data_IF_785484738324
#
_entry.id   IF_785484738324
#
_cell.length_a   1.000
_cell.length_b   1.000
_cell.length_c   1.000
_cell.angle_alpha   90.00
_cell.angle_beta   90.00
_cell.angle_gamma   90.00
#
_symmetry.space_group_name_H-M   'P 1'
#
loop_
_entity.id
_entity.type
_entity.pdbx_description
1 polymer ?
#
# COMPACT_ATOMS: atom_id res chain seq x y z
N UNK A 1 -26.33 15.04 -7.16
CA UNK A 1 -26.39 14.19 -6.53
C UNK A 1 -27.00 14.06 -5.44
N UNK A 2 -27.42 13.23 -4.63
CA UNK A 2 -27.55 13.56 -3.44
C UNK A 2 -26.16 12.53 -2.93
N UNK A 3 -25.45 12.37 -1.70
CA UNK A 3 -25.07 11.73 -1.19
C UNK A 3 -25.03 10.62 -0.62
N UNK A 4 -25.10 9.36 -1.49
CA UNK A 4 -25.48 8.14 -0.95
C UNK A 4 -24.63 7.37 0.21
N UNK A 5 -24.78 7.19 1.24
CA UNK A 5 -24.26 6.45 2.48
C UNK A 5 -24.04 5.08 1.83
N UNK A 6 -22.85 4.46 2.22
CA UNK A 6 -22.04 3.12 1.81
C UNK A 6 -23.18 2.56 2.81
N UNK A 7 -23.54 2.56 4.22
CA UNK A 7 -24.72 1.31 4.91
C UNK A 7 -25.96 1.60 3.84
N UNK A 8 -26.29 2.79 3.32
CA UNK A 8 -27.51 2.36 2.36
C UNK A 8 -27.46 1.73 1.29
N UNK A 9 -26.25 1.89 0.42
CA UNK A 9 -25.86 0.99 -0.77
C UNK A 9 -25.72 -0.71 -0.10
N UNK A 10 -25.67 -0.83 0.84
CA UNK A 10 -25.24 -2.01 1.98
C UNK A 10 -26.83 -3.11 1.69
N UNK A 11 -27.08 -2.22 2.62
CA UNK A 11 -28.78 -2.87 3.15
C UNK A 11 -29.63 -2.75 1.83
N UNK A 12 -29.43 -2.08 0.78
CA UNK A 12 -30.64 -2.48 -0.60
C UNK A 12 -29.69 -3.60 -1.26
N UNK A 13 -28.69 -3.64 -1.49
CA UNK A 13 -27.96 -5.09 -1.67
C UNK A 13 -27.59 -6.29 -1.18
N UNK A 14 -28.08 -6.30 0.23
CA UNK A 14 -28.19 -7.21 1.18
C UNK A 14 -29.80 -8.18 0.83
N UNK A 15 -30.67 -7.31 0.29
CA UNK A 15 -32.07 -8.02 0.03
C UNK A 15 -31.94 -9.10 -1.49
N UNK A 16 -30.65 -9.07 -2.03
CA UNK A 16 -30.52 -9.79 -2.92
C UNK A 16 -30.04 -11.31 -2.20
N UNK A 17 -29.88 -11.22 -0.97
CA UNK A 17 -28.88 -12.62 -0.51
C UNK A 17 -30.21 -13.31 -0.16
N UNK A 18 -31.30 -13.22 0.42
CA UNK A 18 -32.25 -13.54 0.85
C UNK A 18 -33.04 -13.96 -0.15
N UNK A 19 -33.35 -13.07 -1.18
CA UNK A 19 -34.89 -12.98 -2.33
C UNK A 19 -34.13 -13.43 -3.54
N UNK A 20 -34.29 -14.64 -4.42
CA UNK A 20 -34.12 -14.97 -5.44
C UNK A 20 -34.32 -13.72 -6.70
N UNK A 21 -33.88 -13.09 -7.22
CA UNK A 21 -34.18 -12.09 -8.40
C UNK A 21 -34.26 -12.37 -9.68
N UNK A 22 -34.91 -11.91 -10.53
CA UNK A 22 -35.14 -12.32 -11.96
C UNK A 22 -33.38 -11.48 -12.24
N UNK A 23 -32.79 -11.82 -13.72
CA UNK A 23 -31.88 -11.51 -14.21
C UNK A 23 -32.26 -10.00 -14.59
N UNK A 24 -33.64 -9.89 -15.22
CA UNK A 24 -33.74 -8.22 -15.41
C UNK A 24 -34.09 -7.34 -15.00
N UNK A 25 -33.92 -7.89 -13.11
CA UNK A 25 -34.40 -6.80 -12.32
C UNK A 25 -33.02 -6.28 -11.64
N UNK A 26 -31.83 -7.21 -12.06
CA UNK A 26 -30.95 -6.72 -11.45
C UNK A 26 -29.97 -5.15 -11.66
N UNK A 27 -30.27 -4.96 -12.94
CA UNK A 27 -29.55 -3.58 -13.40
C UNK A 27 -30.73 -2.50 -13.09
N UNK A 28 -31.74 -3.21 -12.49
CA UNK A 28 -32.47 -1.56 -11.62
C UNK A 28 -32.49 -1.79 -10.08
N UNK A 29 -31.78 -2.79 -10.01
CA UNK A 29 -31.29 -2.55 -8.00
C UNK A 29 -29.84 -2.01 -8.20
N UNK A 30 -29.25 -2.05 -9.24
CA UNK A 30 -27.93 -1.33 -9.16
C UNK A 30 -28.25 0.10 -9.39
N UNK A 31 -28.47 0.73 -10.23
CA UNK A 31 -29.30 1.94 -10.15
C UNK A 31 -29.86 2.91 -9.30
N UNK A 32 -31.01 1.84 -8.66
CA UNK A 32 -31.45 2.22 -6.94
C UNK A 32 -30.20 2.16 -6.02
N UNK A 33 -29.89 1.14 -5.62
CA UNK A 33 -28.46 1.39 -4.83
C UNK A 33 -27.75 1.96 -5.40
N UNK A 34 -27.18 2.47 -6.04
CA UNK A 34 -26.45 3.24 -6.11
C UNK A 34 -26.76 4.74 -7.06
N UNK A 35 -28.26 5.70 -6.51
CA UNK A 35 -28.34 6.56 -6.19
C UNK A 35 -29.29 7.48 -7.02
N UNK A 36 -29.77 6.40 -7.97
CA UNK A 36 -30.81 6.79 -8.59
C UNK A 36 -32.05 7.12 -7.74
N UNK A 37 -32.98 8.46 -8.22
CA UNK A 37 -34.06 8.68 -7.51
C UNK A 37 -35.05 7.42 -7.76
N UNK A 38 -35.66 6.76 -7.43
CA UNK A 38 -37.12 5.72 -7.77
C UNK A 38 -37.81 6.23 -8.63
N UNK A 39 -38.12 7.36 -8.98
CA UNK A 39 -38.80 7.97 -9.93
C UNK A 39 -37.95 8.38 -11.47
N UNK A 40 -36.89 8.26 -10.55
CA UNK A 40 -35.67 7.84 -12.52
C UNK A 40 -35.45 6.45 -12.57
N UNK A 41 -35.28 5.41 -11.79
CA UNK A 41 -35.55 3.90 -12.14
C UNK A 41 -37.39 3.98 -12.91
N UNK A 42 -38.32 4.25 -12.43
CA UNK A 42 -39.47 4.52 -13.32
C UNK A 42 -39.49 4.19 -14.29
N UNK A 43 -38.74 5.60 -14.92
CA UNK A 43 -38.91 6.29 -15.86
C UNK A 43 -37.45 5.14 -16.78
N UNK A 44 -36.62 4.63 -16.34
CA UNK A 44 -35.96 3.98 -17.54
C UNK A 44 -36.79 2.92 -17.69
N UNK A 45 -37.24 2.23 -16.53
CA UNK A 45 -38.42 0.65 -16.93
C UNK A 45 -39.42 1.23 -17.57
N UNK A 46 -39.99 2.11 -17.99
CA UNK A 46 -40.64 2.54 -18.88
C UNK A 46 -40.09 2.97 -20.22
N UNK A 47 -39.13 2.81 -20.19
CA UNK A 47 -38.56 3.36 -21.64
C UNK A 47 -37.90 4.38 -21.84
N UNK A 48 -38.81 5.78 -21.06
CA UNK A 48 -38.89 7.08 -21.09
C UNK A 48 -37.41 7.39 -21.18
N UNK A 49 -36.38 6.89 -20.14
CA UNK A 49 -34.91 7.02 -19.92
C UNK A 49 -34.26 5.75 -20.41
N UNK A 50 -34.51 4.91 -21.08
CA UNK A 50 -33.82 3.77 -21.38
C UNK A 50 -33.66 3.78 -22.88
N UNK A 51 -32.17 3.49 -23.25
CA UNK A 51 -31.58 4.43 -24.56
C UNK A 51 -31.07 2.68 -25.80
N UNK A 52 -31.21 1.69 -24.47
CA UNK A 52 -30.90 0.23 -25.21
C UNK A 52 -32.19 0.06 -26.29
N UNK A 53 -31.42 -0.31 -27.69
CA UNK A 53 -32.08 -0.95 -28.63
C UNK A 53 -32.26 -2.72 -28.40
N UNK A 54 -32.20 -3.14 -27.46
CA UNK A 54 -31.93 -4.46 -27.14
C UNK A 54 -33.16 -4.87 -26.30
N UNK A 55 -33.94 -5.72 -26.64
CA UNK A 55 -35.56 -6.09 -26.38
C UNK A 55 -35.50 -5.70 -24.67
N UNK A 56 -34.41 -6.23 -24.00
CA UNK A 56 -34.45 -6.45 -22.28
C UNK A 56 -33.05 -5.95 -22.07
N UNK A 57 -32.55 -5.23 -22.68
CA UNK A 57 -31.52 -4.28 -22.51
C UNK A 57 -31.95 -3.02 -21.55
N UNK A 58 -31.08 -2.40 -20.66
CA UNK A 58 -30.57 -1.43 -19.60
C UNK A 58 -29.63 -0.43 -20.04
N UNK A 59 -30.10 0.44 -21.03
CA UNK A 59 -28.96 1.84 -21.26
C UNK A 59 -29.34 3.09 -20.54
N UNK A 60 -28.50 3.62 -19.49
CA UNK A 60 -28.47 5.08 -18.93
C UNK A 60 -27.09 5.34 -19.67
N UNK A 61 -27.66 6.42 -20.05
CA UNK A 61 -26.40 7.29 -20.52
C UNK A 61 -25.29 7.98 -19.35
N UNK A 62 -23.91 7.66 -19.57
CA UNK A 62 -22.96 7.80 -18.93
C UNK A 62 -22.61 7.05 -17.55
N UNK A 63 -23.54 5.91 -17.15
CA UNK A 63 -24.02 5.34 -16.32
C UNK A 63 -23.69 3.68 -16.42
N UNK A 64 -25.06 3.25 -16.54
CA UNK A 64 -25.28 1.51 -16.56
C UNK A 64 -25.55 1.50 -18.22
N UNK A 65 -24.70 0.44 -18.79
CA UNK A 65 -25.75 -0.47 -19.72
C UNK A 65 -25.42 -2.22 -19.24
N UNK A 66 -26.76 -2.34 -19.20
CA UNK A 66 -27.26 -3.37 -18.87
C UNK A 66 -27.64 -4.66 -19.60
N UNK A 67 -27.80 -6.04 -19.67
CA UNK A 67 -28.02 -6.98 -19.79
C UNK A 67 -28.44 -8.32 -19.60
N UNK A 68 -29.76 -8.73 -19.69
CA UNK A 68 -29.95 -10.20 -18.97
C UNK A 68 -29.24 -11.72 -19.76
N UNK A 69 -29.08 -12.50 -19.44
CA UNK A 69 -28.70 -13.38 -20.08
C UNK A 69 -28.62 -14.92 -19.73
N UNK A 70 -28.54 -16.17 -20.28
CA UNK A 70 -28.49 -17.03 -19.58
C UNK A 70 -27.08 -17.38 -19.51
N UNK A 71 -26.98 -18.29 -18.39
CA UNK A 71 -25.56 -18.72 -17.84
C UNK A 71 -24.40 -18.98 -18.82
N UNK A 72 -24.86 -19.75 -19.58
CA UNK A 72 -23.84 -20.16 -20.87
C UNK A 72 -23.62 -18.49 -21.70
N UNK A 73 -24.08 -18.15 -21.56
CA UNK A 73 -23.65 -16.95 -22.72
C UNK A 73 -23.40 -15.60 -22.04
N UNK A 74 -23.29 -15.48 -20.83
CA UNK A 74 -22.62 -14.45 -19.59
C UNK A 74 -21.76 -13.18 -20.72
N UNK A 75 -20.28 -14.46 -20.96
CA UNK A 75 -19.27 -14.08 -20.97
C UNK A 75 -19.31 -13.18 -22.70
N UNK A 76 -20.11 -14.10 -23.15
CA UNK A 76 -20.33 -13.79 -24.85
C UNK A 76 -20.87 -12.31 -25.07
N UNK A 77 -22.03 -12.46 -24.42
CA UNK A 77 -22.67 -11.45 -24.34
C UNK A 77 -22.08 -10.13 -23.38
N UNK A 78 -21.24 -10.11 -22.60
CA UNK A 78 -20.22 -9.29 -22.46
C UNK A 78 -19.67 -8.34 -23.15
N UNK A 79 -18.87 -9.74 -24.08
CA UNK A 79 -18.00 -9.41 -24.99
C UNK A 79 -18.97 -8.53 -26.33
N UNK A 80 -20.05 -8.84 -26.76
CA UNK A 80 -21.15 -8.07 -27.45
C UNK A 80 -21.16 -6.68 -27.39
N UNK A 81 -21.41 -6.36 -25.48
CA UNK A 81 -21.16 -5.31 -25.27
C UNK A 81 -20.21 -4.39 -25.31
N UNK A 82 -19.05 -5.01 -25.26
CA UNK A 82 -17.57 -4.36 -25.45
C UNK A 82 -17.60 -3.73 -26.61
N UNK A 83 -17.94 -4.54 -27.51
CA UNK A 83 -17.77 -4.52 -29.34
C UNK A 83 -19.01 -3.14 -29.78
N UNK A 84 -20.11 -3.29 -29.19
CA UNK A 84 -21.06 -2.87 -30.11
C UNK A 84 -20.81 -1.24 -29.83
N UNK A 85 -20.71 -0.60 -31.34
CA UNK A 85 -20.02 0.93 -30.94
C UNK A 85 -21.84 1.99 -30.85
N UNK A 86 -22.52 1.49 -30.96
CA UNK A 86 -24.07 2.47 -30.66
C UNK A 86 -24.09 2.37 -29.18
N UNK A 87 -23.97 1.10 -28.61
CA UNK A 87 -23.69 1.57 -26.80
C UNK A 87 -22.71 2.10 -26.37
N UNK A 88 -21.38 2.13 -26.79
CA UNK A 88 -20.38 2.84 -26.56
C UNK A 88 -20.15 4.53 -26.88
N UNK A 89 -21.08 4.87 -28.04
CA UNK A 89 -21.69 6.51 -28.01
C UNK A 89 -22.23 7.18 -26.59
N UNK A 90 -22.94 6.20 -25.76
CA UNK A 90 -23.23 6.81 -24.94
C UNK A 90 -22.51 6.88 -23.41
N UNK A 91 -21.43 5.90 -23.71
CA UNK A 91 -20.06 5.99 -22.87
C UNK A 91 -20.90 5.62 -21.36
N UNK A 92 -21.01 4.33 -21.07
CA UNK A 92 -21.87 4.29 -19.99
C UNK A 92 -20.54 3.53 -18.93
N UNK A 93 -21.10 4.22 -17.85
CA UNK A 93 -20.05 4.07 -17.06
C UNK A 93 -19.42 2.30 -16.52
N UNK A 94 -20.46 1.39 -16.36
CA UNK A 94 -19.95 -0.04 -16.22
C UNK A 94 -21.13 -0.52 -17.23
N UNK A 95 -20.24 -1.76 -17.79
CA UNK A 95 -21.20 -2.95 -18.91
C UNK A 95 -21.58 -3.82 -17.75
N UNK A 96 -22.96 -4.42 -17.69
CA UNK A 96 -23.04 -5.70 -17.17
C UNK A 96 -24.21 -6.47 -17.35
N UNK A 97 -23.95 -7.78 -17.02
CA UNK A 97 -24.69 -9.00 -17.39
C UNK A 97 -24.87 -10.05 -16.43
N UNK A 98 -25.80 -10.14 -16.25
CA UNK A 98 -26.32 -11.44 -15.11
C UNK A 98 -27.51 -12.49 -15.71
N UNK A 99 -27.39 -13.36 -14.90
CA UNK A 99 -28.40 -14.60 -15.45
C UNK A 99 -29.37 -14.80 -13.63
N UNK A 100 -29.22 -14.02 -12.81
CA UNK A 100 -29.92 -13.76 -11.62
C UNK A 100 -29.35 -14.56 -10.75
N UNK A 101 -27.99 -14.97 -10.68
CA UNK A 101 -27.61 -15.70 -10.25
C UNK A 101 -25.84 -15.44 -10.08
N UNK A 102 -25.19 -14.91 -11.36
CA UNK A 102 -24.07 -14.84 -11.72
C UNK A 102 -24.03 -13.14 -12.23
N UNK A 103 -23.20 -12.22 -11.86
CA UNK A 103 -22.92 -10.92 -12.08
C UNK A 103 -21.53 -10.66 -12.99
N UNK A 104 -21.51 -10.87 -13.97
CA UNK A 104 -20.59 -9.97 -14.97
C UNK A 104 -20.63 -8.40 -15.09
N UNK A 105 -19.15 -8.08 -14.94
CA UNK A 105 -19.66 -6.29 -15.20
C UNK A 105 -18.06 -5.89 -15.31
N UNK A 106 -18.10 -5.04 -16.53
CA UNK A 106 -16.56 -4.75 -17.03
C UNK A 106 -16.96 -2.81 -17.16
N UNK A 107 -15.54 -2.44 -16.40
CA UNK A 107 -15.67 -0.77 -16.04
C UNK A 107 -14.77 -0.73 -17.49
N UNK A 108 -14.98 0.17 -18.17
CA UNK A 108 -14.71 0.92 -19.82
C UNK A 108 -13.41 1.78 -19.40
N UNK A 109 -13.45 2.73 -18.82
CA UNK A 109 -12.53 3.36 -18.40
C UNK A 109 -11.25 2.98 -17.39
N UNK A 110 -11.70 1.95 -16.62
CA UNK A 110 -10.27 1.28 -15.74
C UNK A 110 -9.61 0.29 -16.84
N UNK A 111 -10.40 -0.79 -17.35
CA UNK A 111 -10.24 -1.99 -18.14
C UNK A 111 -10.56 -2.92 -17.05
N UNK A 112 -11.22 -3.21 -16.07
CA UNK A 112 -11.57 -3.85 -15.33
C UNK A 112 -12.71 -4.72 -15.23
N UNK A 113 -13.00 -6.24 -14.82
CA UNK A 113 -13.73 -6.94 -15.19
C UNK A 113 -14.45 -7.64 -13.71
N UNK A 114 -15.44 -7.48 -13.47
CA UNK A 114 -15.61 -7.82 -11.76
C UNK A 114 -16.62 -9.61 -12.55
N UNK A 115 -16.21 -10.65 -11.40
CA UNK A 115 -17.47 -11.43 -11.75
C UNK A 115 -17.84 -11.98 -9.85
N UNK A 116 -18.85 -12.12 -9.75
CA UNK A 116 -19.50 -12.60 -8.01
C UNK A 116 -20.83 -13.19 -8.16
N UNK A 117 -21.02 -13.59 -7.55
CA UNK A 117 -22.51 -14.22 -7.53
C UNK A 117 -23.29 -13.00 -6.71
N UNK A 118 -24.78 -12.68 -7.57
CA UNK A 118 -25.44 -11.47 -7.16
C UNK A 118 -25.73 -11.32 -5.67
N UNK A 119 -25.68 -12.79 -4.72
CA UNK A 119 -26.05 -13.19 -3.72
C UNK A 119 -25.36 -12.19 -2.26
N UNK A 120 -23.87 -12.69 -3.17
CA UNK A 120 -22.67 -11.51 -2.29
C UNK A 120 -22.36 -10.35 -3.06
N UNK A 121 -23.12 -9.92 -3.80
CA UNK A 121 -22.48 -8.25 -4.11
C UNK A 121 -22.65 -7.26 -3.31
N UNK A 122 -23.27 -7.87 -1.63
CA UNK A 122 -23.08 -6.51 -0.70
C UNK A 122 -22.09 -6.40 0.36
N UNK A 123 -21.39 -7.80 -0.65
CA UNK A 123 -19.90 -7.66 0.33
C UNK A 123 -18.57 -6.87 -0.96
N UNK A 124 -18.48 -6.74 -1.98
CA UNK A 124 -17.80 -6.25 -3.01
C UNK A 124 -18.48 -4.86 -3.69
N UNK A 125 -19.33 -4.40 -3.19
CA UNK A 125 -20.19 -3.60 -4.31
C UNK A 125 -19.26 -2.60 -4.68
N UNK A 126 -18.10 -2.40 -4.18
CA UNK A 126 -17.20 -0.99 -4.42
C UNK A 126 -16.53 -1.10 -5.80
N UNK A 127 -16.63 -2.12 -6.60
CA UNK A 127 -16.69 -2.19 -8.50
C UNK A 127 -17.93 -1.20 -8.73
N UNK A 128 -18.84 -0.81 -7.95
CA UNK A 128 -20.12 -0.33 -8.78
C UNK A 128 -19.99 1.10 -8.50
N UNK A 129 -19.20 1.80 -7.32
CA UNK A 129 -18.95 3.26 -7.26
C UNK A 129 -18.99 4.61 -8.04
N UNK A 130 -18.71 3.93 -9.19
CA UNK A 130 -18.87 5.11 -10.41
C UNK A 130 -20.27 5.49 -10.66
N UNK A 131 -21.11 4.05 -10.69
CA UNK A 131 -22.46 4.62 -10.68
C UNK A 131 -22.58 5.57 -9.86
N UNK A 132 -22.58 5.69 -8.57
CA UNK A 132 -23.10 7.24 -7.29
C UNK A 132 -22.21 7.94 -8.09
N UNK A 133 -21.29 7.86 -9.20
CA UNK A 133 -20.80 9.59 -9.25
C UNK A 133 -19.58 9.23 -8.59
N UNK A 134 -18.93 8.39 -7.97
CA UNK A 134 -17.97 8.30 -6.82
C UNK A 134 -16.89 7.83 -7.85
N UNK A 135 -15.98 8.87 -8.41
CA UNK A 135 -15.16 7.29 -9.45
C UNK A 135 -13.96 7.32 -8.68
N UNK A 136 -14.19 5.34 -8.90
CA UNK A 136 -12.52 5.38 -8.49
C UNK A 136 -11.51 6.07 -8.32
N UNK A 137 -11.60 5.97 -7.18
CA UNK A 137 -9.61 6.88 -7.31
C UNK A 137 -8.44 5.53 -7.86
N UNK A 138 -8.22 6.46 -8.91
CA UNK A 138 -7.00 5.68 -9.77
C UNK A 138 -5.94 6.36 -7.98
N UNK A 139 -6.24 5.39 -6.74
CA UNK A 139 -5.30 4.78 -5.99
C UNK A 139 -4.75 3.64 -7.21
N UNK A 140 -3.03 4.21 -6.97
CA UNK A 140 -2.41 2.99 -7.03
C UNK A 140 -2.99 1.77 -7.43
N UNK A 141 -3.54 0.76 -7.85
CA UNK A 141 -3.86 -0.48 -8.23
C UNK A 141 -3.27 -1.18 -6.98
N UNK A 142 -3.74 -1.21 -5.88
CA UNK A 142 -2.80 -2.51 -4.55
C UNK A 142 -1.98 -3.20 -5.73
N UNK A 143 -0.82 -2.91 -5.47
CA UNK A 143 0.59 -3.62 -6.20
C UNK A 143 -0.26 -5.27 -6.12
N UNK A 144 -0.59 -6.06 -6.92
CA UNK A 144 -0.61 -7.73 -6.56
C UNK A 144 0.53 -7.85 -5.71
N UNK A 145 1.92 -7.99 -5.70
CA UNK A 145 2.53 -8.01 -4.76
C UNK A 145 2.67 -7.78 -3.28
N UNK A 146 1.90 -6.32 -3.15
CA UNK A 146 1.78 -6.19 -2.10
C UNK A 146 0.42 -6.88 -1.06
N UNK A 147 -0.56 -7.24 -1.70
CA UNK A 147 -2.07 -8.17 -1.55
C UNK A 147 -1.31 -9.25 -0.99
N UNK A 148 -0.27 -9.95 -2.44
CA UNK A 148 0.06 -11.69 -1.81
C UNK A 148 0.73 -11.60 -0.66
N UNK A 149 1.65 -10.74 -0.49
CA UNK A 149 2.55 -10.14 0.81
C UNK A 149 1.80 -10.10 1.84
N UNK A 150 0.66 -9.09 1.96
CA UNK A 150 0.01 -9.16 3.30
C UNK A 150 -1.17 -10.29 3.14
N UNK A 151 -1.51 -11.22 3.01
CA UNK A 151 -2.30 -12.06 3.00
C UNK A 151 -1.27 -13.66 3.31
N UNK A 152 0.19 -13.54 2.65
CA UNK A 152 1.14 -14.48 3.06
C UNK A 152 1.48 -14.03 4.93
N UNK A 153 1.85 -12.51 5.31
CA UNK A 153 1.89 -12.48 6.69
C UNK A 153 1.32 -12.77 7.33
N UNK A 154 -0.32 -12.70 6.99
CA UNK A 154 -1.49 -12.42 7.93
C UNK A 154 -1.80 -14.07 8.25
N UNK A 155 -1.10 -14.69 7.30
CA UNK A 155 -1.44 -16.87 7.58
C UNK A 155 -0.13 -16.68 8.43
N UNK A 156 0.59 -16.52 8.28
CA UNK A 156 2.18 -16.67 9.17
C UNK A 156 1.79 -16.51 10.83
N UNK A 157 1.22 -14.96 10.85
CA UNK A 157 0.49 -14.81 11.97
C UNK A 157 -0.12 -15.63 12.66
N UNK A 158 -1.66 -15.73 12.10
CA UNK A 158 -2.04 -16.68 12.40
C UNK A 158 -1.86 -18.26 12.89
N UNK A 159 -0.74 -18.78 12.16
CA UNK A 159 -0.38 -20.10 12.58
C UNK A 159 0.53 -19.99 13.44
N UNK A 160 1.10 -18.86 14.06
CA UNK A 160 2.06 -18.54 14.90
C UNK A 160 1.18 -17.94 16.28
N UNK A 161 0.07 -17.75 16.11
CA UNK A 161 -0.75 -17.20 17.61
C UNK A 161 -1.57 -19.11 17.74
N UNK A 162 -1.36 -19.93 16.85
CA UNK A 162 -2.43 -21.01 17.05
C UNK A 162 -1.27 -22.08 17.92
N UNK A 163 -0.21 -21.73 17.53
CA UNK A 163 0.73 -22.35 18.51
C UNK A 163 1.55 -22.09 19.57
N UNK A 164 0.96 -20.46 19.65
CA UNK A 164 1.26 -19.91 21.13
C UNK A 164 0.49 -19.58 21.49
N UNK A 165 0.53 -19.25 23.19
CA UNK A 165 -0.60 -18.67 24.02
C UNK A 165 0.31 -17.33 24.08
N UNK A 166 -0.50 -16.32 22.90
CA UNK A 166 -0.20 -15.04 23.27
C UNK A 166 -1.35 -13.90 24.02
N UNK A 167 -1.27 -13.54 24.44
CA UNK A 167 -2.58 -13.68 25.19
C UNK A 167 -1.76 -11.97 26.05
N UNK A 168 -0.58 -11.74 26.44
CA UNK A 168 0.14 -10.66 27.30
C UNK A 168 0.37 -9.60 25.73
N UNK A 169 0.12 -8.33 26.79
CA UNK A 169 0.57 -7.01 25.70
C UNK A 169 2.25 -7.53 25.15
N UNK A 170 3.13 -7.70 26.04
CA UNK A 170 4.75 -7.78 25.71
C UNK A 170 4.67 -8.63 24.94
N UNK A 171 3.84 -10.03 24.80
CA UNK A 171 4.20 -11.28 24.08
C UNK A 171 3.37 -10.75 22.84
N UNK A 172 3.00 -10.06 21.94
CA UNK A 172 1.89 -9.84 21.09
C UNK A 172 3.32 -8.31 20.93
N UNK A 173 3.51 -7.49 21.55
CA UNK A 173 4.98 -6.60 21.09
C UNK A 173 6.10 -7.64 20.84
N UNK A 174 6.76 -8.52 21.10
CA UNK A 174 7.56 -9.54 20.46
C UNK A 174 7.33 -10.08 19.03
N UNK A 175 6.22 -10.70 19.14
CA UNK A 175 5.40 -10.95 18.26
C UNK A 175 5.67 -9.37 16.90
N UNK A 176 5.22 -8.66 17.18
CA UNK A 176 5.24 -7.58 16.36
C UNK A 176 7.03 -7.32 15.52
N UNK A 177 7.88 -7.18 16.92
CA UNK A 177 9.42 -7.19 16.46
C UNK A 177 9.65 -8.34 15.72
N UNK A 178 9.13 -9.29 16.61
CA UNK A 178 9.56 -10.58 15.28
C UNK A 178 9.04 -10.88 13.73
N UNK A 179 8.02 -10.10 12.96
CA UNK A 179 7.20 -10.06 12.14
C UNK A 179 8.46 -9.01 11.20
N UNK A 180 8.20 -7.70 11.85
CA UNK A 180 9.04 -6.93 11.34
C UNK A 180 10.53 -7.26 11.01
N UNK A 181 11.16 -7.77 11.46
CA UNK A 181 12.53 -8.92 11.56
C UNK A 181 12.30 -9.54 9.80
N UNK A 182 11.34 -10.56 10.11
CA UNK A 182 11.24 -11.05 9.12
C UNK A 182 10.91 -10.16 7.45
N UNK A 183 10.51 -9.44 8.12
CA UNK A 183 9.65 -8.43 6.67
C UNK A 183 11.22 -8.06 6.49
N UNK A 184 12.23 -7.60 6.86
CA UNK A 184 13.50 -6.84 6.53
C UNK A 184 14.39 -7.98 6.12
N UNK A 185 14.27 -9.03 6.40
CA UNK A 185 15.28 -10.49 5.77
C UNK A 185 14.60 -10.77 4.75
N UNK A 186 13.33 -10.74 4.66
CA UNK A 186 12.83 -11.13 2.93
C UNK A 186 13.19 -9.83 2.10
N UNK A 187 13.53 -8.74 2.56
CA UNK A 187 13.24 -7.33 1.96
C UNK A 187 14.77 -7.58 1.36
N UNK A 188 15.58 -7.56 2.32
CA UNK A 188 16.95 -7.48 2.47
C UNK A 188 17.62 -8.28 1.21
N UNK A 189 17.63 -9.42 1.03
CA UNK A 189 17.68 -10.47 0.33
C UNK A 189 17.27 -10.32 -1.54
N UNK A 190 16.23 -9.78 -1.36
CA UNK A 190 15.78 -9.20 -2.38
C UNK A 190 16.19 -7.47 -3.38
N UNK A 191 17.18 -7.04 -2.56
CA UNK A 191 17.31 -5.66 -2.70
C UNK A 191 18.69 -5.37 -2.65
N UNK A 192 19.62 -6.47 -2.68
CA UNK A 192 20.80 -6.82 -2.54
C UNK A 192 21.42 -5.77 -1.24
N UNK A 193 21.05 -6.20 -0.35
CA UNK A 193 21.37 -5.65 1.22
C UNK A 193 22.02 -7.30 1.81
N UNK A 194 21.42 -8.08 1.65
CA UNK A 194 22.27 -9.41 1.38
C UNK A 194 22.33 -10.04 0.43
N UNK A 195 22.92 -11.32 0.20
CA UNK A 195 23.25 -11.56 -0.87
C UNK A 195 21.73 -12.46 -1.49
N UNK A 196 21.52 -12.34 -2.83
CA UNK A 196 20.24 -12.85 -3.28
C UNK A 196 19.80 -13.99 -2.72
N UNK A 197 18.37 -14.70 -1.78
CA UNK A 197 17.92 -15.62 -1.41
C UNK A 197 18.47 -15.76 -0.34
N UNK A 198 19.68 -15.09 0.39
CA UNK A 198 20.13 -15.87 1.63
C UNK A 198 19.98 -16.43 2.58
N UNK A 199 18.92 -15.62 3.17
CA UNK A 199 17.76 -15.57 4.22
C UNK A 199 16.70 -16.91 4.16
N UNK A 200 15.54 -17.10 3.32
CA UNK A 200 15.21 -17.94 2.75
C UNK A 200 15.86 -19.50 2.44
N UNK A 201 17.34 -19.19 1.38
CA UNK A 201 17.95 -20.56 1.90
C UNK A 201 18.74 -21.44 3.02
N UNK A 202 18.92 -20.49 3.78
CA UNK A 202 19.52 -20.71 4.94
C UNK A 202 18.28 -21.24 5.75
N UNK A 203 17.33 -20.67 5.72
CA UNK A 203 16.08 -21.09 6.61
C UNK A 203 15.56 -22.58 5.90
N UNK A 204 15.72 -22.90 4.76
CA UNK A 204 15.64 -24.21 3.83
C UNK A 204 16.49 -25.20 4.32
N UNK A 205 17.66 -25.02 4.54
CA UNK A 205 19.31 -25.64 4.41
C UNK A 205 19.00 -26.13 5.78
N UNK A 206 18.96 -25.49 6.88
CA UNK A 206 19.57 -25.25 8.57
C UNK A 206 18.42 -25.74 9.26
N UNK A 207 17.18 -25.90 8.65
CA UNK A 207 16.04 -25.97 9.67
C UNK A 207 15.59 -27.78 9.64
N UNK A 208 14.86 -27.62 10.28
CA UNK A 208 14.39 -29.47 10.18
C UNK A 208 12.52 -29.37 9.52
N UNK A 209 12.75 -29.90 8.99
CA UNK A 209 11.06 -29.79 7.57
C UNK A 209 9.78 -29.66 9.12
N UNK A 210 10.04 -30.25 9.88
CA UNK A 210 9.02 -29.88 11.01
C UNK A 210 8.88 -29.00 11.75
N UNK A 211 10.21 -27.69 11.30
CA UNK A 211 10.02 -26.51 12.28
C UNK A 211 10.22 -26.79 13.92
N UNK A 212 10.56 -27.62 14.34
CA UNK A 212 11.31 -27.83 15.62
C UNK A 212 12.54 -27.28 15.70
N UNK A 213 13.42 -27.03 15.30
CA UNK A 213 14.47 -26.03 15.58
C UNK A 213 15.03 -24.22 15.00
N UNK A 214 13.36 -24.49 14.20
CA UNK A 214 13.68 -22.77 13.59
C UNK A 214 13.11 -22.03 14.39
N UNK A 215 12.93 -21.89 15.89
CA UNK A 215 12.84 -20.74 16.56
C UNK A 215 14.18 -20.73 17.11
N UNK A 216 15.23 -21.67 17.12
CA UNK A 216 16.45 -21.24 18.01
C UNK A 216 17.45 -20.65 16.31
N UNK A 217 17.30 -21.48 15.55
CA UNK A 217 17.98 -20.98 14.37
C UNK A 217 17.71 -19.55 14.01
N UNK A 218 16.22 -18.73 13.75
CA UNK A 218 16.06 -17.67 13.69
C UNK A 218 16.54 -16.76 15.08
N UNK A 219 16.56 -17.03 16.00
CA UNK A 219 17.15 -16.07 17.53
C UNK A 219 18.85 -16.15 16.81
N UNK A 220 19.39 -16.96 16.70
CA UNK A 220 20.69 -17.34 15.98
C UNK A 220 20.99 -16.34 14.89
N UNK A 221 19.98 -16.42 13.55
CA UNK A 221 20.26 -15.05 13.08
C UNK A 221 20.25 -13.96 13.27
N UNK A 222 19.05 -13.29 14.04
CA UNK A 222 19.15 -12.08 14.73
C UNK A 222 19.80 -11.74 15.35
N UNK A 223 20.74 -12.97 16.07
CA UNK A 223 21.76 -12.10 17.27
C UNK A 223 22.89 -11.99 16.34
N UNK A 224 23.09 -12.73 14.93
CA UNK A 224 24.42 -12.40 14.39
C UNK A 224 24.15 -10.88 13.62
N UNK A 225 23.09 -10.79 13.30
CA UNK A 225 23.07 -9.48 12.50
C UNK A 225 22.76 -8.10 13.70
N UNK A 226 22.71 -8.57 15.10
CA UNK A 226 23.07 -7.30 15.71
C UNK A 226 24.57 -7.17 16.41
N UNK A 227 25.28 -8.09 15.70
CA UNK A 227 27.02 -8.37 16.12
C UNK A 227 27.72 -7.68 15.14
N UNK A 228 28.45 -6.66 15.43
CA UNK A 228 29.61 -6.06 14.24
C UNK A 228 30.58 -6.92 14.64
N UNK A 229 31.42 -6.97 15.91
CA UNK A 229 32.19 -7.65 15.93
C UNK A 229 31.73 -9.65 16.40
N UNK A 230 32.73 -10.25 15.27
CA UNK A 230 31.99 -11.53 15.94
C UNK A 230 33.41 -12.54 16.18
N UNK A 231 32.89 -13.30 17.31
CA UNK A 231 33.94 -14.33 17.85
C UNK A 231 32.94 -15.38 18.00
N UNK A 232 33.63 -16.86 17.31
CA UNK A 232 33.19 -18.16 17.65
C UNK A 232 31.46 -17.88 16.59
N UNK A 233 31.18 -17.63 15.59
CA UNK A 233 30.14 -17.62 14.96
C UNK A 233 30.05 -19.03 13.83
N UNK A 234 28.78 -19.43 14.28
CA UNK A 234 28.85 -20.86 13.23
C UNK A 234 29.31 -20.36 11.87
N UNK A 235 29.42 -21.37 10.84
CA UNK A 235 29.99 -20.48 9.50
C UNK A 235 28.35 -20.21 9.11
N UNK A 236 27.72 -21.18 9.23
CA UNK A 236 26.22 -20.85 8.98
C UNK A 236 25.47 -19.58 8.60
N UNK A 237 25.85 -19.12 10.00
CA UNK A 237 24.99 -17.86 10.93
C UNK A 237 25.85 -16.47 9.82
N UNK A 238 27.38 -17.13 9.94
CA UNK A 238 28.50 -16.06 9.55
C UNK A 238 28.09 -14.64 8.02
N UNK A 239 27.56 -15.86 7.39
CA UNK A 239 26.77 -14.86 6.27
C UNK A 239 26.09 -13.66 6.37
N UNK A 240 25.39 -13.99 6.98
CA UNK A 240 24.45 -12.67 7.78
C UNK A 240 24.92 -11.42 7.78
N UNK A 241 25.44 -10.29 7.07
CA UNK A 241 26.10 -9.25 7.55
C UNK A 241 25.53 -8.38 8.67
N UNK A 242 26.30 -7.13 9.47
CA UNK A 242 25.66 -7.15 10.60
C UNK A 242 24.72 -6.00 9.97
N UNK A 243 23.41 -5.80 10.56
CA UNK A 243 22.34 -4.83 10.79
C UNK A 243 22.34 -3.77 11.69
N UNK A 244 22.94 -2.61 11.32
CA UNK A 244 23.07 -1.45 12.50
C UNK A 244 21.73 -0.79 12.28
N UNK A 245 21.22 -0.04 13.55
CA UNK A 245 20.25 0.77 13.32
C UNK A 245 19.09 0.20 14.44
N UNK A 246 19.03 -0.88 15.87
CA UNK A 246 18.24 -1.26 17.16
C UNK A 246 16.91 -2.01 16.59
N UNK A 247 17.03 -2.09 15.21
CA UNK A 247 15.90 -3.73 14.93
C UNK A 247 16.26 -4.84 15.57
N UNK A 248 17.57 -5.16 15.21
CA UNK A 248 17.74 -6.51 15.89
C UNK A 248 18.48 -6.53 17.49
N UNK A 249 18.72 -5.25 18.02
CA UNK A 249 18.75 -4.92 19.17
C UNK A 249 18.30 -5.68 20.75
N UNK A 250 17.10 -5.51 20.54
CA UNK A 250 16.23 -6.22 21.33
C UNK A 250 16.31 -7.46 21.40
N UNK A 251 16.36 -8.08 22.58
CA UNK A 251 16.55 -9.28 22.82
C UNK A 251 14.59 -9.36 22.92
N UNK A 252 14.27 -10.74 22.26
CA UNK A 252 12.36 -10.80 21.94
C UNK A 252 12.34 -12.28 22.82
N UNK A 253 11.22 -12.88 22.84
CA UNK A 253 11.40 -14.21 22.75
C UNK A 253 10.48 -14.73 21.50
N UNK A 254 11.70 -15.57 20.79
CA UNK A 254 10.93 -15.75 19.58
C UNK A 254 9.64 -17.35 19.59
N UNK A 255 8.57 -16.48 18.72
CA UNK A 255 7.55 -17.65 18.93
C UNK A 255 7.96 -19.07 18.41
N UNK A 256 6.85 -20.10 18.73
CA UNK A 256 7.49 -21.38 18.89
C UNK A 256 6.68 -21.76 17.81
N UNK A 257 7.33 -22.52 16.86
CA UNK A 257 7.00 -22.90 15.11
C UNK A 257 6.92 -24.37 14.67
N UNK A 258 6.64 -24.57 14.27
CA UNK A 258 6.28 -25.96 13.25
C UNK A 258 6.00 -26.02 11.80
N UNK A 259 5.81 -26.92 11.26
CA UNK A 259 6.02 -27.64 10.03
C UNK A 259 5.38 -26.44 8.50
N UNK A 260 3.92 -25.93 9.50
CA UNK A 260 2.85 -24.88 8.83
C UNK A 260 3.50 -23.57 9.10
N UNK A 261 4.36 -23.14 9.65
CA UNK A 261 4.38 -21.97 10.31
C UNK A 261 6.12 -21.90 9.05
N UNK A 262 6.66 -22.88 8.97
CA UNK A 262 7.99 -22.94 8.11
C UNK A 262 7.85 -22.55 6.74
N UNK A 263 6.77 -23.57 6.65
CA UNK A 263 6.79 -23.63 5.05
C UNK A 263 6.02 -21.98 4.53
N UNK A 264 5.10 -21.36 5.50
CA UNK A 264 4.67 -20.22 5.18
C UNK A 264 5.85 -19.32 5.02
N UNK A 265 6.91 -19.21 6.19
CA UNK A 265 8.16 -18.28 6.04
C UNK A 265 8.74 -18.60 4.86
N UNK A 266 9.71 -19.57 3.96
CA UNK A 266 9.58 -20.04 3.21
C UNK A 266 8.80 -19.80 1.91
N UNK A 267 7.89 -19.75 1.53
CA UNK A 267 6.89 -19.15 0.65
C UNK A 267 6.59 -17.36 0.37
N UNK A 268 7.02 -16.80 1.76
CA UNK A 268 7.28 -15.62 2.00
C UNK A 268 8.29 -14.84 1.80
N UNK A 269 9.33 -15.80 1.44
CA UNK A 269 10.79 -15.63 0.94
C UNK A 269 10.50 -15.76 -0.96
N UNK A 270 9.38 -16.71 -1.58
CA UNK A 270 9.27 -16.47 -2.75
C UNK A 270 8.59 -15.32 -3.57
N UNK A 271 8.33 -14.55 -2.64
CA UNK A 271 7.95 -13.38 -3.03
C UNK A 271 8.68 -12.04 -3.37
N UNK A 272 8.38 -11.59 -4.74
CA UNK A 272 9.17 -10.31 -4.78
C UNK A 272 9.59 -8.50 -4.01
N UNK A 273 9.64 -9.35 -2.94
CA UNK A 273 9.70 -8.27 -2.19
C UNK A 273 10.61 -6.20 -2.37
N UNK A 274 11.32 -6.65 -3.32
CA UNK A 274 11.67 -5.54 -4.32
C UNK A 274 10.37 -4.83 -4.57
N UNK A 275 9.87 -5.50 -5.29
CA UNK A 275 8.53 -4.57 -5.91
C UNK A 275 7.57 -4.27 -4.94
N UNK A 276 7.36 -4.83 -3.53
CA UNK A 276 6.57 -4.24 -2.43
C UNK A 276 6.92 -2.58 -1.96
N UNK A 277 5.59 -2.02 -2.06
CA UNK A 277 5.51 -0.64 -1.42
C UNK A 277 6.23 -0.65 0.43
N UNK A 278 7.33 -0.18 0.99
CA UNK A 278 7.27 0.25 2.37
C UNK A 278 6.42 0.83 3.13
N UNK A 279 5.56 1.26 2.31
CA UNK A 279 3.98 2.18 3.32
C UNK A 279 3.01 0.65 3.31
N UNK A 280 2.93 -0.33 2.97
CA UNK A 280 2.13 -1.61 3.74
C UNK A 280 2.55 -2.14 4.57
N UNK A 281 3.68 -1.96 4.97
CA UNK A 281 4.09 -2.41 6.32
C UNK A 281 3.55 -1.52 7.20
N UNK A 282 2.96 -0.63 7.72
CA UNK A 282 1.61 -0.08 8.57
C UNK A 282 0.96 -1.02 8.30
N UNK A 283 -0.18 -1.00 7.46
CA UNK A 283 -0.95 -1.95 7.07
C UNK A 283 -1.19 -3.13 7.28
N UNK A 284 0.58 -3.97 7.01
CA UNK A 284 0.44 -5.28 7.06
C UNK A 284 0.47 -5.69 8.80
N UNK A 285 0.97 -5.16 9.36
CA UNK A 285 1.19 -4.66 11.05
C UNK A 285 -0.32 -4.57 11.74
N UNK A 286 -0.69 -3.74 11.43
CA UNK A 286 -2.00 -3.48 11.81
C UNK A 286 -2.80 -4.73 11.69
N UNK A 287 -2.86 -5.42 10.73
CA UNK A 287 -3.62 -6.47 10.05
C UNK A 287 -3.15 -7.71 11.40
N UNK A 288 -1.76 -7.90 12.17
CA UNK A 288 -1.49 -8.62 12.96
C UNK A 288 -2.02 -8.35 14.09
N UNK A 289 -2.04 -7.00 14.53
CA UNK A 289 -2.61 -6.80 16.11
C UNK A 289 -4.13 -6.57 16.57
N UNK A 290 -4.31 -7.36 17.28
CA UNK A 290 -5.89 -7.97 17.77
C UNK A 290 -6.83 -6.11 17.09
N UNK A 291 -7.65 -6.85 16.71
CA UNK A 291 -9.37 -5.74 16.65
C UNK A 291 -9.69 -5.03 17.49
N UNK A 292 -9.59 -5.53 18.90
CA UNK A 292 -9.41 -4.64 20.09
C UNK A 292 -8.47 -3.64 20.22
N UNK A 293 -7.42 -4.45 19.95
CA UNK A 293 -5.92 -2.67 20.06
C UNK A 293 -6.14 -1.35 18.81
N UNK A 294 -6.78 -2.08 17.44
CA UNK A 294 -7.29 -0.93 17.14
C UNK A 294 -7.65 0.00 17.19
N UNK A 295 -9.11 -0.10 18.06
CA UNK A 295 -10.18 0.68 17.90
C UNK A 295 -9.41 1.75 19.17
N UNK A 296 -8.64 0.78 19.98
CA UNK A 296 -8.36 1.67 21.16
C UNK A 296 -6.64 2.73 21.15
N UNK A 297 -6.42 2.68 20.26
CA UNK A 297 -4.75 3.46 19.65
C UNK A 297 -5.32 4.43 18.59
N UNK A 298 -6.25 4.02 18.19
CA UNK A 298 -6.23 5.18 16.90
C UNK A 298 -5.52 4.92 15.60
N UNK A 299 -5.19 3.46 15.26
CA UNK A 299 -4.04 2.99 14.03
C UNK A 299 -5.04 3.00 13.04
N UNK A 300 -5.27 3.72 12.18
CA UNK A 300 -5.61 3.87 10.98
C UNK A 300 -5.08 3.95 10.30
N UNK A 301 -4.60 2.73 9.28
CA UNK A 301 -3.75 3.33 7.90
C UNK A 301 -4.53 4.23 7.17
N UNK A 302 -3.67 5.42 6.74
CA UNK A 302 -4.75 6.00 5.77
C UNK A 302 -3.80 6.05 4.36
N UNK A 303 -4.21 5.48 3.35
CA UNK A 303 -4.29 5.18 1.98
C UNK A 303 -3.27 6.34 1.26
N UNK A 304 -2.86 5.59 0.05
CA UNK A 304 -1.69 6.86 -0.23
C UNK A 304 -2.91 7.89 -1.29
N UNK A 305 -4.21 7.36 -1.69
CA UNK A 305 -4.85 8.47 -2.26
C UNK A 305 -5.19 9.64 -1.79
N UNK A 306 -5.40 9.43 0.00
CA UNK A 306 -5.67 10.74 0.86
C UNK A 306 -4.59 11.09 1.22
N UNK A 307 -3.40 10.29 1.73
CA UNK A 307 -1.97 11.11 2.25
C UNK A 307 -1.73 12.38 1.05
N UNK A 308 -1.78 11.68 -0.46
CA UNK A 308 -2.20 12.81 -1.88
C UNK A 308 -2.78 13.98 -1.65
N UNK A 309 -3.92 13.56 -1.54
CA UNK A 309 -5.29 15.11 -1.11
C UNK A 309 -4.58 15.52 -0.33
N UNK A 310 -4.09 15.62 0.65
CA UNK A 310 -3.02 16.38 1.65
C UNK A 310 -1.83 17.29 1.32
N UNK A 311 -0.91 16.02 0.88
CA UNK A 311 0.68 16.99 0.41
C UNK A 311 0.25 17.31 -0.34
N UNK A 312 -0.15 17.14 -1.44
CA UNK A 312 -0.43 17.61 -2.98
C UNK A 312 -0.74 19.43 -2.47
N UNK A 313 -1.77 19.88 -1.92
CA UNK A 313 -1.90 20.97 -2.12
C UNK A 313 -1.09 21.94 -1.08
N UNK A 314 -0.13 21.22 -0.02
CA UNK A 314 0.27 21.46 1.29
C UNK A 314 2.12 22.22 0.83
N UNK A 315 2.14 21.48 -0.03
CA UNK A 315 3.80 21.55 -0.87
C UNK A 315 3.79 21.16 -2.14
N UNK A 316 3.61 19.90 -2.56
CA UNK A 316 3.57 19.23 -3.85
C UNK A 316 3.36 19.85 -5.44
N UNK A 317 2.09 20.74 -5.19
CA UNK A 317 1.45 21.45 -5.83
C UNK A 317 2.69 22.55 -6.55
N UNK A 318 3.18 23.13 -5.57
CA UNK A 318 3.95 24.07 -5.53
C UNK A 318 5.34 23.73 -6.24
N UNK A 319 5.78 22.84 -5.26
CA UNK A 319 6.82 22.32 -6.15
C UNK A 319 6.97 21.47 -7.47
N UNK A 320 5.74 21.28 -7.91
CA UNK A 320 5.69 21.02 -8.82
C UNK A 320 5.49 21.80 -10.19
N UNK A 321 4.53 23.56 -9.57
CA UNK A 321 4.71 24.00 -10.30
C UNK A 321 6.05 24.77 -10.80
N UNK A 322 6.96 24.90 -9.44
CA UNK A 322 8.58 25.74 -9.55
C UNK A 322 9.21 25.02 -10.49
N UNK A 323 9.32 23.28 -10.36
CA UNK A 323 10.04 22.85 -11.50
C UNK A 323 9.52 22.89 -13.15
N UNK A 324 8.00 22.93 -13.50
CA UNK A 324 7.42 23.35 -14.31
C UNK A 324 8.15 25.32 -14.97
N UNK A 325 7.97 26.02 -14.12
CA UNK A 325 9.16 27.31 -14.68
C UNK A 325 10.13 27.76 -14.65
N UNK A 326 10.82 25.93 -13.86
CA UNK A 326 12.14 26.00 -14.12
C UNK A 326 12.91 25.29 -15.25
N UNK A 327 12.14 24.39 -16.10
CA UNK A 327 12.34 23.37 -17.08
C UNK A 327 13.29 23.84 -17.88
N UNK A 328 13.79 25.16 -18.62
CA UNK A 328 14.59 25.58 -19.71
C UNK A 328 15.87 26.57 -18.85
N UNK A 329 15.68 26.49 -17.31
CA UNK A 329 17.09 27.17 -16.77
C UNK A 329 18.00 25.94 -15.60
N UNK A 330 19.13 25.45 -16.17
CA UNK A 330 19.52 24.56 -15.42
C UNK A 330 20.01 25.63 -13.80
N UNK A 331 20.11 27.15 -13.67
CA UNK A 331 20.06 27.78 -12.34
C UNK A 331 18.75 27.88 -11.91
N UNK A 332 17.79 28.00 -12.42
CA UNK A 332 16.73 27.60 -11.49
C UNK A 332 16.62 26.57 -10.84
N UNK A 333 16.72 24.99 -12.07
CA UNK A 333 16.45 23.99 -11.31
C UNK A 333 17.42 23.56 -10.34
N UNK A 334 18.62 23.91 -10.42
CA UNK A 334 19.86 23.59 -9.19
C UNK A 334 18.75 24.44 -8.01
N UNK A 335 18.83 25.31 -8.11
CA UNK A 335 18.02 27.02 -7.16
C UNK A 335 16.74 25.62 -6.49
N UNK A 336 15.85 25.06 -7.31
CA UNK A 336 14.94 24.21 -6.19
C UNK A 336 15.60 22.77 -5.91
N UNK A 337 16.32 22.27 -6.41
CA UNK A 337 17.16 20.99 -5.45
C UNK A 337 17.58 21.75 -4.14
N UNK A 338 18.19 22.99 -4.07
CA UNK A 338 18.51 23.54 -3.05
C UNK A 338 17.40 23.71 -1.94
N UNK A 339 16.12 24.31 -2.59
CA UNK A 339 15.38 24.95 -1.83
C UNK A 339 14.49 23.14 -1.50
N UNK A 340 14.15 22.57 -2.13
CA UNK A 340 14.10 21.40 -1.61
C UNK A 340 14.88 20.55 -0.30
N UNK A 341 16.02 20.75 -0.51
CA UNK A 341 17.29 19.60 0.32
C UNK A 341 17.07 20.62 2.38
N UNK A 342 16.35 21.47 2.25
CA UNK A 342 16.53 22.57 3.23
C UNK A 342 15.34 22.62 3.81
N UNK A 343 13.81 21.91 2.97
CA UNK A 343 12.76 21.89 3.71
C UNK A 343 12.62 20.56 4.86
N UNK A 344 11.85 21.00 5.62
CA UNK A 344 11.72 19.65 7.00
C UNK A 344 10.07 19.70 6.56
N UNK A 345 9.73 17.74 6.81
CA UNK A 345 8.78 17.24 6.97
C UNK A 345 8.06 17.23 8.35
N UNK A 346 7.20 17.44 9.32
CA UNK A 346 7.17 16.53 10.37
C UNK A 346 5.86 16.32 9.95
N UNK A 347 5.42 14.75 11.19
CA UNK A 347 4.07 14.55 11.35
C UNK A 347 4.10 13.73 13.11
N UNK A 348 3.08 14.73 13.94
CA UNK A 348 3.56 14.64 14.92
C UNK A 348 2.67 13.32 15.63
N UNK A 349 2.20 12.42 14.78
CA UNK A 349 1.30 11.01 15.30
C UNK A 349 1.62 10.12 13.98
N UNK A 350 2.87 10.22 13.69
CA UNK A 350 3.18 9.30 12.32
C UNK A 350 2.88 8.07 11.93
N UNK A 351 2.09 7.54 13.54
CA UNK A 351 1.74 5.91 12.93
C UNK A 351 3.50 5.37 12.49
N UNK A 352 2.76 4.21 11.40
CA UNK A 352 3.90 3.48 11.03
C UNK A 352 4.71 4.62 9.76
N UNK A 353 4.35 5.58 10.11
CA UNK A 353 5.53 6.54 9.18
C UNK A 353 4.87 7.09 7.28
N UNK A 354 3.83 6.79 7.17
CA UNK A 354 2.93 6.42 5.86
C UNK A 354 2.91 7.86 5.56
N UNK A 355 2.32 8.89 5.88
CA UNK A 355 2.65 10.18 5.69
C UNK A 355 3.97 10.41 5.20
N UNK A 356 5.15 10.57 5.74
CA UNK A 356 6.87 10.38 6.21
C UNK A 356 7.13 9.86 4.53
N UNK A 357 6.87 8.85 4.68
CA UNK A 357 7.43 7.55 3.50
C UNK A 357 6.45 8.01 2.47
N UNK A 358 5.64 8.60 2.15
CA UNK A 358 5.08 8.97 0.46
C UNK A 358 5.60 10.28 0.53
N UNK A 359 5.67 11.17 1.27
CA UNK A 359 5.96 12.79 0.79
C UNK A 359 7.86 12.38 0.66
N UNK A 360 8.23 11.74 0.98
CA UNK A 360 10.24 11.27 0.75
C UNK A 360 10.33 10.63 -0.55
N UNK A 361 9.00 9.30 -0.74
CA UNK A 361 8.81 8.85 -2.39
C UNK A 361 8.89 9.96 -3.71
N UNK A 362 7.66 10.76 -3.11
CA UNK A 362 7.42 11.61 -3.90
C UNK A 362 7.99 12.67 -3.86
N UNK A 363 9.13 13.83 -3.52
CA UNK A 363 10.23 14.35 -3.76
C UNK A 363 11.35 14.00 -3.82
N UNK A 364 11.71 12.30 -3.65
CA UNK A 364 12.67 11.46 -4.54
C UNK A 364 12.29 11.46 -6.09
N UNK A 365 11.05 11.37 -6.57
CA UNK A 365 10.91 11.22 -7.89
C UNK A 365 11.10 12.60 -8.09
N UNK A 366 10.63 13.04 -7.74
CA UNK A 366 10.38 14.61 -8.04
C UNK A 366 12.17 15.00 -8.34
N UNK A 367 12.89 15.13 -7.67
CA UNK A 367 14.62 15.25 -7.76
C UNK A 367 14.74 14.63 -8.63
N UNK A 368 13.99 13.37 -8.80
CA UNK A 368 14.96 12.41 -10.29
C UNK A 368 14.67 13.50 -11.68
N UNK A 369 13.73 13.71 -11.72
CA UNK A 369 12.54 14.44 -12.59
C UNK A 369 13.60 15.49 -13.38
N UNK A 370 14.42 16.41 -12.19
CA UNK A 370 14.47 17.66 -12.09
C UNK A 370 16.61 17.20 -12.53
N UNK A 371 16.67 16.24 -12.10
CA UNK A 371 18.36 16.26 -12.57
C UNK A 371 18.34 15.79 -13.88
N UNK A 372 17.06 14.79 -14.09
CA UNK A 372 16.92 14.70 -15.45
C UNK A 372 16.82 15.89 -16.47
N UNK A 373 15.96 16.20 -16.08
CA UNK A 373 15.60 18.00 -16.74
C UNK A 373 17.23 18.79 -16.58
N UNK A 374 17.88 18.57 -15.78
CA UNK A 374 19.36 19.47 -16.04
C UNK A 374 20.07 19.07 -17.02
N UNK A 375 20.40 17.32 -17.34
CA UNK A 375 20.93 16.84 -18.30
C UNK A 375 20.49 16.96 -19.85
N UNK A 376 18.57 16.96 -20.28
CA UNK A 376 18.75 17.58 -21.12
C UNK A 376 19.07 19.29 -21.33
N UNK A 377 18.68 20.27 -20.99
CA UNK A 377 19.13 21.35 -20.64
C UNK A 377 20.82 21.93 -21.01
N UNK A 378 21.32 21.03 -20.49
CA UNK A 378 22.86 21.29 -20.37
C UNK A 378 23.50 20.50 -21.76
N UNK A 379 22.83 19.60 -21.55
CA UNK A 379 23.31 18.44 -23.33
C UNK A 379 24.64 17.50 -22.35
N UNK A 380 24.97 18.05 -21.21
CA UNK A 380 26.31 17.37 -20.72
C UNK A 380 25.93 16.27 -19.18
N UNK A 381 26.89 14.86 -19.57
CA UNK A 381 26.77 14.42 -18.18
C UNK A 381 26.97 14.33 -17.23
N UNK A 382 26.45 15.48 -16.43
CA UNK A 382 26.56 15.91 -14.98
C UNK A 382 26.69 14.85 -14.13
N UNK A 383 26.95 14.50 -13.15
CA UNK A 383 27.05 13.25 -12.31
C UNK A 383 26.02 13.54 -10.67
N UNK A 384 24.76 13.60 -10.98
CA UNK A 384 23.42 13.81 -9.89
C UNK A 384 23.98 13.33 -8.76
N UNK A 385 23.92 13.88 -7.19
CA UNK A 385 24.12 13.49 -6.18
C UNK A 385 22.59 13.82 -5.47
N UNK A 386 22.59 12.73 -4.24
CA UNK A 386 21.24 12.51 -3.66
C UNK A 386 21.17 14.09 -2.51
N UNK A 387 19.94 15.00 -2.90
CA UNK A 387 19.78 16.05 -2.16
C UNK A 387 18.36 15.31 -1.24
N UNK A 388 17.97 14.73 -1.42
CA UNK A 388 16.47 14.43 -0.15
C UNK A 388 17.09 13.35 0.89
N UNK A 389 17.06 13.86 1.86
CA UNK A 389 17.77 12.90 3.26
C UNK A 389 16.89 12.58 4.31
N UNK A 390 16.62 11.22 4.94
CA UNK A 390 15.95 10.86 5.94
C UNK A 390 15.83 12.08 7.18
N UNK A 391 17.21 13.19 6.95
CA UNK A 391 17.17 13.76 8.45
C UNK A 391 16.72 14.91 7.94
N UNK A 392 15.52 15.19 7.06
CA UNK A 392 14.29 16.30 7.10
C UNK A 392 12.99 15.19 6.89
N UNK A 393 12.90 14.41 7.85
CA UNK A 393 11.65 13.99 8.10
C UNK A 393 12.04 13.78 9.50
N UNK A 394 10.97 13.91 10.08
CA UNK A 394 10.70 14.28 11.46
C UNK A 394 9.10 13.13 11.90
N UNK A 395 9.09 12.37 12.98
CA UNK A 395 8.08 12.15 13.40
C UNK A 395 7.78 11.79 15.05
N UNK A 396 6.50 11.64 15.81
CA UNK A 396 6.13 11.73 17.05
C UNK A 396 5.43 10.60 17.03
N UNK A 397 5.84 9.10 17.63
CA UNK A 397 4.66 7.98 17.90
C UNK A 397 4.71 8.03 19.60
N UNK A 398 3.39 7.33 19.80
CA UNK A 398 3.46 6.54 21.51
C UNK A 398 3.77 5.60 21.40
N UNK A 399 3.49 4.77 20.13
CA UNK A 399 3.10 3.20 20.44
C UNK A 399 5.00 3.14 20.32
N UNK A 400 6.08 2.11 20.69
CA UNK A 400 7.12 1.87 20.49
C UNK A 400 7.42 0.93 18.95
N UNK A 401 5.87 0.15 19.29
CA UNK A 401 6.38 -0.36 18.02
C UNK A 401 6.33 0.05 16.51
N UNK A 402 4.91 0.58 16.67
CA UNK A 402 4.83 1.35 15.31
C UNK A 402 5.96 3.13 14.99
N UNK A 403 6.66 3.13 15.88
CA UNK A 403 7.84 3.47 16.03
C UNK A 403 8.88 2.90 14.89
N UNK A 404 9.36 1.93 15.74
CA UNK A 404 10.45 0.70 14.86
C UNK A 404 9.88 0.79 13.43
N UNK A 405 8.55 0.28 13.20
CA UNK A 405 8.06 0.17 11.92
C UNK A 405 8.32 1.21 11.08
N UNK A 406 8.03 2.91 11.76
CA UNK A 406 8.13 3.58 10.74
C UNK A 406 9.77 4.31 10.28
N UNK A 407 10.30 3.66 11.31
CA UNK A 407 12.05 4.03 11.00
C UNK A 407 12.47 3.01 10.15
N UNK A 408 11.94 1.71 10.15
CA UNK A 408 12.19 0.39 9.32
C UNK A 408 11.79 0.93 7.77
N UNK A 409 10.24 1.06 8.08
CA UNK A 409 9.96 1.86 6.33
C UNK A 409 10.29 2.53 5.39
N UNK A 410 10.82 3.86 6.68
CA UNK A 410 11.22 5.00 5.89
C UNK A 410 12.83 4.42 5.23
N UNK A 411 13.80 3.51 5.91
CA UNK A 411 15.21 3.54 5.35
C UNK A 411 14.21 2.45 4.23
N UNK A 412 14.02 1.15 4.18
CA UNK A 412 13.11 1.02 2.94
C UNK A 412 13.03 1.51 2.02
N UNK A 413 12.40 2.51 2.19
CA UNK A 413 11.47 3.86 1.51
C UNK A 413 13.36 4.57 0.71
N UNK A 414 13.79 4.70 1.46
CA UNK A 414 15.19 5.32 0.86
C UNK A 414 15.90 4.29 0.22
N UNK A 415 16.28 3.30 0.44
CA UNK A 415 17.01 1.92 -0.42
C UNK A 415 16.13 1.81 -1.70
N UNK A 416 14.97 1.84 -1.80
CA UNK A 416 14.58 1.76 -3.06
C UNK A 416 14.59 3.05 -3.77
N UNK A 417 14.58 3.82 -3.72
CA UNK A 417 14.70 5.43 -3.96
C UNK A 417 16.40 5.52 -4.41
N UNK A 418 16.98 4.91 -3.18
CA UNK A 418 18.72 5.22 -3.96
C UNK A 418 18.62 3.60 -5.11
N UNK A 419 17.97 2.96 -5.16
CA UNK A 419 17.98 1.57 -6.44
C UNK A 419 17.73 2.31 -7.32
N UNK A 420 16.22 2.86 -7.74
CA UNK A 420 15.58 3.86 -8.97
C UNK A 420 16.72 4.88 -9.09
N UNK A 421 17.51 5.74 -8.63
CA UNK A 421 18.33 6.63 -8.74
C UNK A 421 19.81 5.97 -9.05
N UNK A 422 20.12 5.39 -8.90
CA UNK A 422 21.52 4.25 -9.21
C UNK A 422 20.92 3.86 -10.85
N UNK A 423 19.79 3.12 -10.81
CA UNK A 423 19.19 2.65 -12.39
C UNK A 423 19.42 3.67 -13.36
N UNK A 424 18.67 4.80 -13.49
CA UNK A 424 18.17 5.92 -13.83
C UNK A 424 19.95 6.78 -14.13
N UNK A 425 20.77 7.15 -13.49
CA UNK A 425 22.04 7.65 -13.63
C UNK A 425 23.12 7.03 -13.65
N UNK A 426 23.35 5.70 -13.18
CA UNK A 426 24.48 5.13 -13.46
C UNK A 426 25.53 5.50 -12.18
N UNK A 427 25.00 5.56 -11.45
CA UNK A 427 25.81 6.21 -10.26
C UNK A 427 25.93 5.37 -9.15
N UNK A 428 27.17 5.09 -8.61
CA UNK A 428 27.52 4.58 -6.92
C UNK A 428 26.42 5.27 -6.10
N UNK A 429 26.03 4.73 -5.54
CA UNK A 429 25.36 5.06 -4.27
C UNK A 429 25.48 3.87 -3.01
N UNK A 430 26.44 4.19 -1.93
CA UNK A 430 26.93 3.23 -1.37
C UNK A 430 25.93 3.25 -0.34
N UNK A 431 24.95 2.13 -0.06
CA UNK A 431 24.40 1.45 0.83
C UNK A 431 24.74 1.71 1.78
N UNK A 432 24.18 2.35 2.76
CA UNK A 432 24.38 2.70 4.15
C UNK A 432 24.24 1.73 4.80
N UNK A 433 24.51 1.14 6.09
CA UNK A 433 23.98 0.39 6.83
C UNK A 433 22.76 0.81 7.74
N UNK A 434 21.86 0.18 8.19
CA UNK A 434 20.73 0.55 9.21
C UNK A 434 21.33 1.91 10.22
N UNK A 435 21.30 3.13 9.62
CA UNK A 435 21.40 3.74 10.67
C UNK A 435 20.11 4.15 11.67
N UNK A 436 20.08 5.01 12.42
CA UNK A 436 18.73 5.74 12.99
C UNK A 436 18.39 6.64 11.88
N UNK A 437 17.37 6.31 11.06
CA UNK A 437 17.35 6.99 10.35
C UNK A 437 16.03 7.67 10.38
N UNK A 438 15.67 8.91 9.98
CA UNK A 438 14.26 9.82 10.11
C UNK A 438 14.45 10.02 12.11
N UNK A 439 14.17 11.64 12.42
CA UNK A 439 14.30 11.96 13.80
C UNK A 439 12.88 11.76 14.20
N UNK A 440 12.67 10.05 14.37
CA UNK A 440 11.29 9.95 14.94
C UNK A 440 11.66 9.70 16.19
N UNK A 441 10.32 10.36 17.25
CA UNK A 441 10.87 10.38 18.41
C UNK A 441 9.85 9.13 19.62
N UNK A 442 9.76 8.12 20.12
CA UNK A 442 8.80 7.61 20.94
C UNK A 442 8.32 8.35 22.18
N UNK A 443 7.20 9.37 21.65
CA UNK A 443 6.72 9.82 22.98
C UNK A 443 5.20 9.99 22.57
N UNK A 444 4.87 11.09 23.78
CA UNK A 444 3.35 11.49 23.31
C UNK A 444 3.77 13.20 22.81
N UNK A 445 3.43 13.11 21.55
CA UNK A 445 3.14 14.07 21.01
C UNK A 445 2.58 15.69 21.67
N UNK A 446 1.53 15.21 22.73
CA UNK A 446 1.39 16.39 23.87
C UNK A 446 1.58 16.53 24.89
N UNK A 447 3.00 15.95 25.02
CA UNK A 447 3.74 16.44 26.68
C UNK A 447 5.24 16.50 26.04
N UNK A 448 5.45 16.90 24.85
CA UNK A 448 6.62 17.10 24.49
C UNK A 448 6.60 18.02 23.90
N UNK A 449 8.28 18.90 23.65
CA UNK A 449 8.04 20.10 23.10
C UNK A 449 8.37 19.63 21.01
N UNK A 450 7.65 20.35 20.52
CA UNK A 450 7.75 19.96 19.35
C UNK A 450 9.07 20.28 18.71
N UNK A 451 9.49 21.75 18.99
CA UNK A 451 10.83 22.48 18.42
C UNK A 451 12.23 21.22 19.34
N UNK A 452 12.05 20.26 20.02
CA UNK A 452 12.98 19.80 20.26
C UNK A 452 13.46 18.63 19.89
N UNK A 453 12.06 18.19 18.64
CA UNK A 453 11.92 16.93 18.04
C UNK A 453 12.26 17.77 16.80
N UNK A 454 11.65 18.62 16.19
CA UNK A 454 11.80 18.78 14.51
C UNK A 454 12.61 20.72 15.27
N UNK A 455 13.97 20.53 15.19
CA UNK A 455 14.12 21.87 15.25
C UNK A 455 14.35 22.79 13.87
N UNK A 456 14.21 24.10 14.25
CA UNK A 456 14.04 25.26 12.67
C UNK A 456 14.97 26.56 13.44
N UNK A 457 14.79 26.74 11.99
CA UNK A 457 15.57 28.49 11.74
C UNK A 457 13.98 29.17 11.60
N UNK A 458 14.01 30.89 11.31
CA UNK A 458 13.39 31.03 10.56
C UNK A 458 13.43 31.20 8.97
N UNK A 459 14.46 30.90 8.18
CA UNK A 459 14.02 30.59 7.14
C UNK A 459 14.12 29.34 6.43
N UNK A 460 13.59 28.25 7.36
CA UNK A 460 13.69 26.71 6.76
C UNK A 460 12.11 26.87 7.03
N UNK A 461 11.76 25.96 5.40
CA UNK A 461 9.86 25.49 5.10
C UNK A 461 9.63 24.27 6.51
N UNK A 462 8.97 24.35 7.19
CA UNK A 462 8.69 23.11 7.79
C UNK A 462 7.34 22.68 7.78
N UNK A 463 6.80 21.69 6.89
CA UNK A 463 5.48 21.18 6.46
C UNK A 463 5.40 20.14 7.84
N UNK A 464 4.10 20.61 8.46
CA UNK A 464 3.65 19.69 9.41
C UNK A 464 2.10 19.11 8.60
N UNK A 465 2.40 17.84 9.11
CA UNK A 465 1.45 16.82 8.19
C UNK A 465 0.68 15.35 9.39
N UNK A 466 -0.54 15.10 8.90
CA UNK A 466 -0.39 13.72 9.82
C UNK A 466 -2.16 13.79 9.46
N UNK A 467 -2.45 13.24 10.39
CA UNK A 467 -4.01 12.63 10.44
C UNK A 467 -4.60 12.60 11.96
#
# INVERSE_FOLDING_TARGET
MASISYKEIEEKLKKLKDNPTSANEIGYILLDAFGMTKTSVERVRSGKMNLAHYEDGILVKKQLAYRAATSQKLSDTLEEMKADSKLLKQSPRILAVSDGTTLLAYDPKEDETYENKVAKLWLDFQFFYPLAGVEKYRGVSENPADVKAAEKMAKLCDEIRRFNDIASGEQVHDLNIFMTRLLFCYFAEDTGIFETNLFTSSVKRFTHDDGSDLSDYLDGCFNVMDQDIRVGVPSALAQFPYVNGGLFRKRIAIPQMGYRARNIILECGELSWSEINPDIFGSMIQAVVSPDMRAGLGMHYTSVPNIMKLIGPLFLNDLEEAFQVAKDSEKKLKALLLRISKMKFFDPACGSGNFLIIAYKELRNLEIRIWKQIREVTGQAIIPFVNIQLHQFYGIELDDFCHETAILSLWLAEHQMNNLFRKEFDVKIQALPLRPSGNIVCANACRIDWEDVCPHTKDEEVFIMGN
#
